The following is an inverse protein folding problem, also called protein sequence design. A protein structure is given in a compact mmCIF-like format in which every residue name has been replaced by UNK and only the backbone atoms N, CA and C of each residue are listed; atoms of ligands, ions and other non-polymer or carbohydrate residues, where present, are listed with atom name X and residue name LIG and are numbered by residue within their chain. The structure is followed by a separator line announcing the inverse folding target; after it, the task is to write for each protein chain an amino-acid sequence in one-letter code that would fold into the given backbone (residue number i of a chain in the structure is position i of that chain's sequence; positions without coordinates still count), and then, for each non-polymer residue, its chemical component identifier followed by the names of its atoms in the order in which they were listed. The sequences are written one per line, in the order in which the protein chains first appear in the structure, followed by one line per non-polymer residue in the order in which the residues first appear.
data_IF_570842227230
#
_entry.id   IF_570842227230
#
_cell.length_a   1.000
_cell.length_b   1.000
_cell.length_c   1.000
_cell.angle_alpha   90.00
_cell.angle_beta   90.00
_cell.angle_gamma   90.00
#
_symmetry.space_group_name_H-M   'P 1'
#
loop_
_entity.id
_entity.type
_entity.pdbx_description
1 polymer ?
#
# COMPACT_ATOMS: atom_id res chain seq x y z
N UNK A 1 -6.49 -3.64 -7.02
CA UNK A 1 -5.00 -3.28 -6.76
C UNK A 1 -4.21 -4.54 -7.55
N UNK A 2 -3.23 -5.45 -6.95
CA UNK A 2 -2.86 -5.87 -7.61
C UNK A 2 -3.29 -6.63 -8.83
N UNK A 3 -5.00 -7.54 -8.73
CA UNK A 3 -5.05 -7.68 -9.78
C UNK A 3 -5.30 -6.61 -11.26
N UNK A 4 -5.24 -5.14 -10.59
CA UNK A 4 -5.16 -3.80 -11.51
C UNK A 4 -3.99 -4.30 -12.26
N UNK A 5 -3.18 -3.89 -11.30
CA UNK A 5 -1.80 -3.76 -12.32
C UNK A 5 -1.19 -5.05 -12.58
N UNK A 6 -1.28 -6.22 -12.39
CA UNK A 6 -1.87 -7.60 -12.90
C UNK A 6 -2.05 -7.40 -14.33
N UNK A 7 -3.27 -7.11 -14.43
CA UNK A 7 -4.25 -6.85 -15.70
C UNK A 7 -3.78 -5.56 -16.61
N UNK A 8 -3.17 -5.01 -16.22
CA UNK A 8 -2.45 -3.61 -16.96
C UNK A 8 -0.88 -4.08 -17.43
N UNK A 9 -0.58 -4.66 -16.65
CA UNK A 9 0.89 -5.23 -16.91
C UNK A 9 1.12 -6.53 -18.38
N UNK A 10 0.21 -7.31 -18.43
CA UNK A 10 -0.66 -8.57 -18.98
C UNK A 10 -0.94 -7.76 -20.19
N UNK A 11 -1.10 -6.59 -20.28
CA UNK A 11 -1.74 -5.87 -22.05
C UNK A 11 -0.91 -4.92 -22.31
N UNK A 12 0.59 -4.79 -21.34
CA UNK A 12 2.03 -4.29 -22.13
C UNK A 12 1.83 -2.71 -21.54
N UNK A 13 1.11 -2.51 -20.59
CA UNK A 13 1.01 -0.98 -20.08
C UNK A 13 1.26 -0.83 -18.94
N UNK A 14 2.04 -0.13 -18.42
CA UNK A 14 2.96 0.40 -17.73
C UNK A 14 2.15 1.92 -17.38
N UNK A 15 1.71 1.95 -15.88
CA UNK A 15 0.85 3.02 -14.92
C UNK A 15 1.65 4.32 -14.72
N UNK A 16 2.93 4.42 -14.05
CA UNK A 16 3.72 4.88 -14.09
C UNK A 16 3.16 5.96 -13.11
N UNK A 17 2.26 6.43 -12.35
CA UNK A 17 1.84 6.86 -11.42
C UNK A 17 0.60 6.95 -10.56
N UNK A 18 1.03 5.25 -9.76
CA UNK A 18 0.71 4.53 -8.93
C UNK A 18 0.56 5.08 -7.54
N UNK A 19 -0.36 5.84 -7.13
CA UNK A 19 -0.70 6.59 -5.78
C UNK A 19 -1.77 6.95 -5.31
N UNK A 20 -2.09 6.89 -4.24
CA UNK A 20 -3.73 7.20 -3.77
C UNK A 20 -4.58 7.65 -4.03
N UNK A 21 -3.90 8.90 -4.45
CA UNK A 21 -5.08 9.64 -5.44
C UNK A 21 -5.55 9.13 -6.81
N UNK A 22 -4.76 7.94 -7.44
CA UNK A 22 -5.35 7.49 -8.96
C UNK A 22 -6.24 5.91 -8.43
N UNK A 23 -6.46 5.84 -7.20
CA UNK A 23 -6.97 4.81 -6.33
C UNK A 23 -8.51 5.30 -6.08
N UNK A 24 -9.54 4.55 -7.09
CA UNK A 24 -10.98 4.92 -6.79
C UNK A 24 -11.63 3.88 -6.29
N UNK A 25 -12.96 4.16 -5.43
CA UNK A 25 -13.84 3.24 -5.30
C UNK A 25 -14.63 2.49 -6.63
N UNK A 26 -15.02 1.54 -7.05
CA UNK A 26 -16.00 1.32 -7.82
C UNK A 26 -17.87 1.13 -6.89
N UNK A 27 -18.41 1.10 -7.66
CA UNK A 27 -19.83 1.01 -7.28
C UNK A 27 -19.83 -0.37 -6.33
N UNK A 28 -19.15 -1.28 -6.57
CA UNK A 28 -18.97 -2.58 -6.07
C UNK A 28 -18.46 -2.40 -4.42
N UNK A 29 -17.74 -1.48 -4.40
CA UNK A 29 -16.46 -0.97 -2.86
C UNK A 29 -15.39 -1.31 -3.33
N UNK A 30 -14.95 -1.83 -4.80
CA UNK A 30 -13.38 -2.06 -4.89
C UNK A 30 -12.51 -1.15 -4.79
N UNK A 31 -11.45 -1.15 -4.89
CA UNK A 31 -10.32 -0.63 -5.38
C UNK A 31 -9.85 -0.76 -6.66
N UNK A 32 -10.13 0.16 -7.67
CA UNK A 32 -9.54 0.35 -8.72
C UNK A 32 -8.71 1.39 -9.03
N UNK A 33 -7.93 0.99 -9.94
CA UNK A 33 -6.92 2.29 -10.30
C UNK A 33 -7.29 2.61 -11.65
N UNK A 34 -7.00 4.47 -11.37
CA UNK A 34 -7.50 5.52 -12.52
C UNK A 34 -6.38 5.82 -13.42
N UNK A 35 -6.35 7.20 -13.89
CA UNK A 35 -5.35 8.20 -14.37
C UNK A 35 -4.12 7.54 -15.37
N UNK A 36 -4.67 7.14 -16.43
CA UNK A 36 -3.50 6.88 -17.32
C UNK A 36 -2.83 7.72 -18.02
N UNK A 37 -2.43 9.24 -17.56
CA UNK A 37 -1.99 10.05 -17.97
C UNK A 37 -0.01 10.18 -18.48
N UNK A 38 0.51 8.89 -16.91
CA UNK A 38 1.75 9.04 -17.58
C UNK A 38 2.13 7.04 -17.88
N UNK A 39 1.11 7.03 -18.48
CA UNK A 39 0.77 5.20 -19.06
C UNK A 39 1.57 5.47 -20.09
N UNK A 40 2.20 3.92 -20.22
CA UNK A 40 3.47 3.96 -21.40
C UNK A 40 3.51 2.25 -21.81
N UNK A 41 3.77 2.01 -23.23
CA UNK A 41 3.94 0.93 -23.38
C UNK A 41 5.28 -0.01 -23.08
N UNK A 42 4.87 -1.01 -22.15
CA UNK A 42 6.00 -1.45 -21.75
C UNK A 42 6.82 -2.52 -22.64
N UNK A 43 8.09 -2.37 -22.91
CA UNK A 43 9.20 -2.60 -23.60
C UNK A 43 9.95 -1.53 -24.42
N UNK A 44 9.29 -0.70 -24.48
CA UNK A 44 9.43 0.77 -25.20
C UNK A 44 9.88 1.58 -24.66
N UNK A 45 10.61 2.58 -25.36
CA UNK A 45 11.75 3.84 -24.58
C UNK A 45 10.90 5.02 -24.36
N UNK A 46 10.19 5.22 -23.30
CA UNK A 46 9.39 6.55 -23.32
C UNK A 46 10.16 7.53 -22.08
N UNK A 47 9.71 8.55 -21.86
CA UNK A 47 10.41 9.80 -22.03
C UNK A 47 9.64 9.29 -20.25
N UNK A 48 10.98 9.39 -18.99
CA UNK A 48 9.84 9.19 -17.78
C UNK A 48 9.56 10.33 -16.88
N UNK A 49 7.97 9.78 -16.66
CA UNK A 49 7.07 10.48 -16.16
C UNK A 49 6.96 9.75 -14.79
N UNK A 50 6.54 10.04 -13.38
CA UNK A 50 6.85 9.21 -12.16
C UNK A 50 6.02 10.05 -11.35
N UNK A 51 5.52 9.96 -9.81
CA UNK A 51 5.66 10.52 -8.60
C UNK A 51 6.70 10.29 -7.64
N UNK A 52 7.52 11.02 -7.33
CA UNK A 52 8.70 11.07 -6.79
C UNK A 52 8.70 10.06 -5.30
N UNK A 53 7.56 10.34 -4.99
CA UNK A 53 7.71 9.59 -3.69
C UNK A 53 6.94 7.74 -4.12
N UNK A 54 6.66 7.66 -5.14
CA UNK A 54 6.43 5.96 -5.50
C UNK A 54 7.70 5.75 -6.58
N UNK A 55 8.51 5.96 -7.09
CA UNK A 55 9.57 6.23 -7.82
C UNK A 55 10.70 5.42 -6.91
N UNK A 56 11.33 4.05 -8.45
CA UNK A 56 11.84 2.86 -7.99
C UNK A 56 13.51 3.41 -8.04
N UNK A 57 14.03 2.67 -7.29
CA UNK A 57 15.86 3.50 -6.88
C UNK A 57 16.31 3.21 -8.15
N UNK A 58 16.22 2.55 -9.04
CA UNK A 58 17.18 2.58 -10.34
C UNK A 58 16.58 3.37 -11.02
N UNK A 59 15.08 3.70 -11.64
CA UNK A 59 14.61 4.73 -12.03
C UNK A 59 15.12 6.23 -11.72
N UNK A 60 15.24 6.29 -10.25
CA UNK A 60 15.55 7.62 -9.28
C UNK A 60 17.47 7.91 -9.91
N UNK A 61 18.21 6.64 -9.95
CA UNK A 61 19.09 7.01 -10.63
C UNK A 61 19.64 7.08 -11.86
N UNK A 62 18.67 6.54 -12.98
CA UNK A 62 18.31 6.99 -14.15
C UNK A 62 18.39 8.72 -14.20
N UNK A 63 17.80 9.02 -13.29
CA UNK A 63 16.70 10.51 -13.77
C UNK A 63 18.15 11.52 -12.89
N UNK A 64 18.97 10.99 -11.59
CA UNK A 64 20.16 11.56 -11.70
C UNK A 64 21.00 11.42 -12.92
N UNK A 65 21.26 10.69 -13.33
CA UNK A 65 21.93 10.64 -14.45
C UNK A 65 22.11 11.27 -16.07
N UNK A 66 21.12 12.12 -15.60
CA UNK A 66 20.16 13.17 -16.84
C UNK A 66 19.58 12.25 -18.13
N UNK A 67 19.00 10.83 -17.14
CA UNK A 67 18.48 10.32 -18.64
C UNK A 67 17.19 10.73 -18.80
N UNK A 68 16.56 11.55 -19.76
CA UNK A 68 15.30 11.61 -19.81
C UNK A 68 14.01 10.60 -20.47
N UNK A 69 14.53 9.34 -20.78
CA UNK A 69 14.03 7.98 -21.25
C UNK A 69 14.43 7.04 -20.74
N UNK A 70 13.33 6.05 -20.50
CA UNK A 70 14.01 4.81 -19.91
C UNK A 70 13.33 3.25 -20.81
N UNK A 71 13.68 2.43 -20.60
CA UNK A 71 13.02 1.38 -21.12
C UNK A 71 11.91 0.61 -20.10
N UNK A 72 10.42 0.93 -20.70
CA UNK A 72 9.74 0.40 -19.35
C UNK A 72 9.57 -0.95 -19.06
N UNK A 73 9.31 -1.07 -18.31
CA UNK A 73 9.21 -2.26 -17.71
C UNK A 73 8.51 -2.80 -16.14
N UNK A 74 7.83 -3.76 -15.82
CA UNK A 74 7.05 -4.18 -14.82
C UNK A 74 7.62 -4.12 -13.52
N UNK A 75 8.64 -4.06 -13.33
CA UNK A 75 9.72 -4.20 -12.15
C UNK A 75 9.42 -2.31 -11.55
N UNK A 76 9.18 -1.68 -12.28
CA UNK A 76 8.72 -0.44 -11.57
C UNK A 76 7.25 0.33 -10.82
N UNK A 77 6.76 -0.66 -11.91
CA UNK A 77 5.26 -0.97 -11.74
C UNK A 77 4.94 -1.36 -10.28
N UNK A 78 5.46 -2.60 -10.20
CA UNK A 78 6.00 -3.74 -9.05
C UNK A 78 6.57 -2.69 -7.83
N UNK A 79 7.26 -2.05 -7.64
CA UNK A 79 7.91 -1.25 -6.48
C UNK A 79 6.56 -0.14 -5.99
N UNK A 80 6.31 0.49 -7.47
CA UNK A 80 5.17 1.69 -6.86
C UNK A 80 3.57 1.29 -6.13
N UNK A 81 3.44 -0.17 -6.69
CA UNK A 81 2.56 -1.03 -5.91
C UNK A 81 2.55 -1.35 -4.47
N UNK A 82 3.54 -1.54 -4.29
CA UNK A 82 4.23 -1.95 -3.04
C UNK A 82 4.50 -0.88 -1.97
N UNK A 83 4.89 -0.06 -2.56
CA UNK A 83 4.86 1.61 -1.49
C UNK A 83 3.35 1.88 -1.53
N UNK A 84 2.63 2.12 -2.52
CA UNK A 84 1.15 2.19 -2.56
C UNK A 84 0.42 1.08 -1.25
N UNK A 85 0.62 -0.06 -1.48
CA UNK A 85 -0.05 -0.82 -0.58
C UNK A 85 0.72 -0.62 1.04
N UNK A 86 1.79 -0.49 1.14
CA UNK A 86 3.02 0.31 2.25
C UNK A 86 1.99 1.20 3.02
N UNK A 87 1.71 2.67 2.12
CA UNK A 87 0.98 3.65 2.62
C UNK A 87 -0.17 3.67 2.94
N UNK A 88 -1.34 2.32 2.00
CA UNK A 88 -2.78 2.47 2.70
C UNK A 88 -2.48 1.79 3.89
N UNK A 89 -1.87 0.60 4.22
CA UNK A 89 -1.82 0.19 5.68
C UNK A 89 -1.31 0.29 7.13
N UNK A 90 0.12 1.52 6.29
CA UNK A 90 0.55 1.90 7.45
C UNK A 90 0.84 3.27 7.46
N UNK A 91 0.12 4.44 7.09
CA UNK A 91 0.36 5.08 7.04
C UNK A 91 1.63 6.06 7.07
N UNK A 92 2.69 5.41 6.37
CA UNK A 92 4.26 5.90 5.95
C UNK A 92 4.57 5.48 4.81
N UNK A 93 5.83 5.83 4.27
CA UNK A 93 6.13 5.10 3.18
C UNK A 93 7.08 4.45 4.13
N UNK A 94 7.46 3.36 3.01
CA UNK A 94 8.06 1.79 3.30
C UNK A 94 9.54 2.10 3.49
N UNK A 95 10.32 3.40 2.85
CA UNK A 95 11.51 3.16 3.14
C UNK A 95 12.58 4.67 3.22
N UNK A 96 11.29 5.78 3.48
CA UNK A 96 11.81 7.06 3.53
C UNK A 96 10.90 8.07 4.90
N UNK A 97 11.15 8.24 5.70
CA UNK A 97 10.09 9.16 6.64
C UNK A 97 8.77 9.83 5.71
N UNK A 98 8.23 10.13 6.71
CA UNK A 98 6.99 11.10 6.09
C UNK A 98 7.37 12.95 5.43
N UNK A 99 8.71 12.71 6.43
CA UNK A 99 9.48 14.50 6.02
C UNK A 99 10.24 14.33 5.08
N UNK A 100 11.10 12.69 4.76
CA UNK A 100 11.85 12.66 3.42
C UNK A 100 10.92 12.82 2.57
N UNK A 101 9.53 12.08 2.47
CA UNK A 101 8.82 12.47 1.24
C UNK A 101 8.27 13.63 0.64
N UNK A 102 8.08 14.31 1.51
CA UNK A 102 8.27 16.05 1.02
C UNK A 102 9.49 16.78 0.87
N UNK A 103 10.69 16.05 0.80
CA UNK A 103 11.57 16.62 -0.63
C UNK A 103 11.63 17.10 -1.44
N UNK A 104 12.86 17.67 -2.16
CA UNK A 104 12.51 18.12 -3.26
C UNK A 104 12.45 16.90 -4.05
N UNK A 105 12.35 16.91 -5.34
CA UNK A 105 12.48 15.85 -6.19
C UNK A 105 14.20 15.21 -6.73
N UNK A 106 14.61 16.35 -6.39
CA UNK A 106 16.31 15.98 -6.35
C UNK A 106 16.70 14.79 -5.49
N UNK A 107 16.23 15.73 -3.60
CA UNK A 107 17.21 15.14 -2.56
C UNK A 107 16.26 13.91 -2.39
N UNK A 108 15.23 13.69 -2.46
CA UNK A 108 14.40 12.20 -2.49
C UNK A 108 15.12 11.10 -3.55
N UNK A 109 15.27 11.45 -4.88
CA UNK A 109 16.01 10.88 -5.66
C UNK A 109 17.45 10.45 -5.49
N UNK A 110 18.41 11.41 -4.82
CA UNK A 110 19.33 11.49 -4.01
C UNK A 110 19.46 10.08 -2.85
N UNK A 111 18.77 10.49 -1.90
CA UNK A 111 18.54 9.47 -1.00
C UNK A 111 18.21 8.11 -1.45
N UNK A 112 16.98 8.11 -2.26
CA UNK A 112 16.71 6.73 -2.28
C UNK A 112 18.30 5.97 -3.11
N UNK A 113 18.41 6.46 -4.53
CA UNK A 113 20.21 5.81 -4.51
C UNK A 113 21.21 5.64 -4.06
N UNK A 114 21.63 6.66 -2.88
CA UNK A 114 22.12 6.58 -1.70
C UNK A 114 21.68 5.43 -0.69
N UNK A 115 20.30 4.94 -0.73
CA UNK A 115 20.24 4.03 0.12
C UNK A 115 20.59 2.29 -0.42
N UNK A 116 20.05 2.71 -1.57
CA UNK A 116 20.08 1.48 -2.58
C UNK A 116 21.82 1.16 -2.38
N UNK A 117 22.79 1.53 -2.72
CA UNK A 117 23.94 1.73 -2.66
C UNK A 117 24.25 0.99 -1.49
N UNK A 118 24.14 1.53 -0.36
CA UNK A 118 24.70 1.32 1.30
C UNK A 118 23.91 0.54 2.08
N UNK A 119 22.59 0.97 2.39
CA UNK A 119 22.35 0.43 3.52
C UNK A 119 20.99 -0.51 3.40
N UNK A 120 20.08 -0.25 2.23
CA UNK A 120 19.16 -1.26 1.19
C UNK A 120 18.02 -1.96 2.49
N UNK A 121 17.69 -0.72 3.44
CA UNK A 121 16.77 -0.80 4.28
C UNK A 121 15.16 -1.47 3.66
N UNK A 122 14.90 -2.46 5.12
CA UNK A 122 13.72 -3.46 5.14
C UNK A 122 12.61 -2.36 5.65
N UNK A 123 11.39 -2.53 5.01
CA UNK A 123 10.30 -1.75 5.49
C UNK A 123 10.22 -1.90 6.72
N UNK A 124 9.50 -1.20 7.81
CA UNK A 124 9.44 -1.31 8.91
C UNK A 124 7.42 -1.78 9.09
N UNK A 125 7.69 -2.37 9.61
CA UNK A 125 5.54 -2.56 9.82
C UNK A 125 5.11 -2.44 11.33
N UNK A 126 6.18 -1.77 11.67
CA UNK A 126 5.12 -1.56 13.21
C UNK A 126 3.92 -0.48 13.55
N UNK A 127 4.13 0.11 12.52
CA UNK A 127 2.69 1.24 12.02
C UNK A 127 1.34 0.82 11.72
N UNK A 128 1.85 -0.71 10.96
CA UNK A 128 0.80 -0.87 10.17
C UNK A 128 -0.16 -1.62 11.00
N UNK A 129 -1.60 -1.46 10.65
CA UNK A 129 -3.28 -1.72 11.36
C UNK A 129 -3.53 -3.01 11.30
N UNK A 130 -3.07 -4.02 11.97
CA UNK A 130 -3.61 -5.16 11.44
C UNK A 130 -3.27 -6.31 10.13
N UNK A 131 -1.75 -5.70 9.62
CA UNK A 131 -1.82 -5.90 8.37
C UNK A 131 -1.84 -7.75 7.92
N UNK A 132 -2.47 -8.58 7.35
CA UNK A 132 -2.36 -9.89 6.89
C UNK A 132 -0.97 -10.37 6.63
N UNK A 133 -0.39 -11.38 6.80
CA UNK A 133 0.85 -12.20 6.30
C UNK A 133 0.98 -12.08 4.99
N UNK A 134 -0.24 -12.58 4.30
CA UNK A 134 -0.06 -12.72 2.91
C UNK A 134 -0.01 -11.02 2.20
N UNK A 135 -0.38 -9.84 2.73
CA UNK A 135 -0.41 -8.64 2.44
C UNK A 135 0.87 -8.52 2.49
N UNK A 136 1.73 -8.54 3.79
CA UNK A 136 2.82 -8.36 3.84
C UNK A 136 4.14 -9.17 3.21
N UNK A 137 3.62 -10.15 3.20
CA UNK A 137 4.66 -11.38 1.81
C UNK A 137 4.60 -10.64 0.58
N UNK A 138 3.39 -9.98 0.47
CA UNK A 138 3.45 -9.40 -1.07
C UNK A 138 3.99 -8.09 -1.59
N UNK A 139 3.89 -7.03 -0.03
CA UNK A 139 4.84 -5.81 0.02
C UNK A 139 6.21 -5.97 -0.32
N UNK A 140 6.84 -6.86 0.96
CA UNK A 140 7.92 -7.56 1.12
C UNK A 140 8.38 -8.07 -0.58
N UNK A 141 7.92 -8.81 -1.70
CA UNK A 141 7.96 -9.35 -2.83
C UNK A 141 8.03 -7.93 -3.22
N UNK A 142 7.41 -7.10 -3.67
CA UNK A 142 7.44 -6.01 -4.59
C UNK A 142 8.82 -4.89 -4.31
N UNK A 143 8.91 -4.62 -2.85
CA UNK A 143 10.08 -4.01 -2.29
C UNK A 143 11.35 -4.56 -2.45
N UNK A 144 11.83 -5.07 -3.64
CA UNK A 144 13.11 -5.58 -3.42
C UNK A 144 13.86 -4.57 -4.20
N UNK A 145 15.32 -4.06 -3.98
CA UNK A 145 15.76 -3.23 -4.31
C UNK A 145 16.63 -3.74 -5.73
N UNK A 146 17.11 -4.52 -5.88
CA UNK A 146 17.34 -4.98 -7.11
C UNK A 146 15.81 -5.31 -7.87
N UNK A 147 15.67 -5.21 -9.67
CA UNK A 147 14.98 -5.22 -9.95
C UNK A 147 14.76 -6.98 -10.52
N UNK A 148 15.58 -7.10 -10.40
CA UNK A 148 15.19 -8.56 -10.84
C UNK A 148 14.56 -9.68 -10.34
N UNK A 149 14.81 -9.22 -8.66
CA UNK A 149 14.57 -9.54 -7.26
C UNK A 149 13.15 -9.37 -6.91
N UNK A 150 12.11 -8.72 -7.41
CA UNK A 150 11.22 -8.04 -7.52
C UNK A 150 10.26 -9.28 -8.10
N UNK A 151 9.31 -9.74 -6.98
CA UNK A 151 7.78 -10.11 -7.50
C UNK A 151 7.39 -9.34 -8.45
N UNK A 152 6.55 -10.00 -9.39
CA UNK A 152 5.87 -9.21 -10.38
C UNK A 152 4.45 -9.21 -10.23
N UNK A 153 3.07 -8.49 -10.26
CA UNK A 153 2.16 -9.01 -9.61
C UNK A 153 1.31 -9.48 -10.51
N UNK A 154 1.65 -9.95 -11.97
CA UNK A 154 1.05 -10.99 -12.64
C UNK A 154 1.93 -12.49 -12.28
N UNK A 155 2.47 -12.43 -10.99
CA UNK A 155 3.26 -14.27 -10.94
C UNK A 155 2.79 -14.34 -9.36
N UNK A 156 2.21 -13.45 -8.99
CA UNK A 156 1.61 -13.66 -7.38
C UNK A 156 0.08 -13.16 -7.36
N UNK A 157 -0.70 -12.81 -8.53
CA UNK A 157 -2.05 -12.39 -8.21
C UNK A 157 -2.70 -13.73 -8.05
N UNK A 158 -2.32 -15.23 -7.96
CA UNK A 158 -3.48 -16.14 -8.16
C UNK A 158 -3.55 -16.56 -6.50
N UNK A 159 -2.53 -17.09 -6.18
CA UNK A 159 -1.66 -17.14 -4.68
C UNK A 159 -2.70 -16.25 -4.12
N UNK A 160 -2.22 -14.48 -3.80
CA UNK A 160 -2.97 -13.68 -3.16
C UNK A 160 -4.52 -13.58 -3.43
N UNK A 161 -5.15 -13.88 -3.95
CA UNK A 161 -6.80 -14.24 -4.48
C UNK A 161 -6.87 -15.46 -3.41
N UNK A 162 -6.57 -16.39 -3.29
CA UNK A 162 -6.38 -17.59 -3.05
C UNK A 162 -6.58 -17.49 -1.23
N UNK A 163 -5.81 -16.52 -0.95
CA UNK A 163 -5.26 -16.62 0.80
C UNK A 163 -6.34 -15.84 0.96
N UNK A 164 -6.56 -14.62 0.32
CA UNK A 164 -7.80 -13.16 0.62
C UNK A 164 -9.06 -14.16 1.23
N UNK A 165 -9.37 -15.12 -0.12
CA UNK A 165 -10.35 -15.83 -0.54
C UNK A 165 -10.77 -16.43 1.14
N UNK A 166 -9.98 -17.34 1.18
CA UNK A 166 -9.46 -18.08 3.04
C UNK A 166 -9.88 -17.38 4.06
N UNK A 167 -9.38 -16.32 4.05
CA UNK A 167 -9.20 -14.85 4.82
C UNK A 167 -10.73 -14.22 5.10
N UNK A 168 -11.47 -14.08 4.23
CA UNK A 168 -13.15 -13.97 3.77
C UNK A 168 -14.15 -14.88 3.86
N UNK A 169 -13.71 -16.20 4.17
CA UNK A 169 -14.38 -17.61 4.37
C UNK A 169 -14.57 -17.85 5.78
N UNK A 170 -13.15 -17.24 6.66
CA UNK A 170 -13.11 -17.51 8.35
C UNK A 170 -13.99 -16.20 9.23
N UNK A 171 -13.91 -15.43 8.03
CA UNK A 171 -14.98 -14.28 8.57
C UNK A 171 -16.14 -14.37 8.30
N UNK A 172 -16.81 -15.08 7.53
CA UNK A 172 -18.00 -15.31 7.38
C UNK A 172 -18.76 -16.44 8.29
N UNK A 173 -17.76 -17.47 8.82
CA UNK A 173 -18.23 -18.46 9.67
C UNK A 173 -19.41 -18.01 10.82
N UNK A 174 -20.31 -18.60 10.22
CA UNK A 174 -21.52 -18.60 11.98
C UNK A 174 -21.08 -19.22 12.71
N UNK A 175 -20.88 -19.10 14.37
CA UNK A 175 -20.73 -19.38 15.57
C UNK A 175 -21.18 -21.16 15.54
N UNK A 176 -20.59 -21.80 15.94
CA UNK A 176 -20.30 -23.05 15.85
C UNK A 176 -21.29 -23.42 16.89
N UNK A 177 -22.57 -23.86 16.93
CA UNK A 177 -23.12 -24.53 17.66
C UNK A 177 -22.00 -25.87 18.80
N UNK A 178 -21.58 -25.94 19.47
CA UNK A 178 -21.06 -27.63 20.63
C UNK A 178 -22.05 -27.73 20.95
N UNK A 179 -22.08 -29.28 21.03
CA UNK A 179 -23.14 -29.88 21.66
C UNK A 179 -22.49 -31.20 22.43
N UNK A 180 -22.23 -30.57 23.70
CA UNK A 180 -22.01 -32.12 24.16
C UNK A 180 -22.87 -32.58 25.36
N UNK A 181 -23.06 -33.89 25.32
CA UNK A 181 -24.37 -34.71 25.51
C UNK A 181 -25.38 -34.00 26.90
N UNK A 182 -24.97 -33.11 27.82
CA UNK A 182 -25.78 -32.41 28.51
C UNK A 182 -25.43 -30.78 28.86
N UNK A 183 -25.07 -30.33 27.77
CA UNK A 183 -24.74 -28.92 27.83
C UNK A 183 -25.06 -28.05 26.61
N UNK A 184 -25.39 -27.56 25.99
CA UNK A 184 -25.16 -26.53 24.77
C UNK A 184 -25.21 -25.03 25.08
N UNK A 185 -23.30 -24.81 24.46
CA UNK A 185 -23.23 -23.37 24.80
C UNK A 185 -22.53 -22.85 23.26
N UNK A 186 -23.08 -21.65 23.09
CA UNK A 186 -22.80 -21.19 21.77
C UNK A 186 -20.79 -20.98 21.89
N UNK A 187 -19.94 -21.92 20.84
CA UNK A 187 -18.64 -21.29 20.86
C UNK A 187 -18.61 -20.41 19.86
N UNK A 188 -18.68 -18.78 20.71
CA UNK A 188 -17.96 -17.65 19.67
C UNK A 188 -16.44 -17.90 20.26
N UNK A 189 -16.11 -18.57 19.10
CA UNK A 189 -14.55 -18.48 18.22
C UNK A 189 -14.34 -16.72 17.97
N UNK A 190 -14.39 -16.38 19.11
CA UNK A 190 -13.32 -14.71 18.33
C UNK A 190 -12.13 -15.06 18.05
N UNK A 191 -11.57 -15.39 17.28
CA UNK A 191 -10.15 -15.47 17.30
C UNK A 191 -9.70 -14.37 17.35
N UNK A 192 -9.43 -14.50 19.31
CA UNK A 192 -8.81 -13.43 19.94
C UNK A 192 -7.20 -13.67 19.29
N UNK A 193 -7.14 -12.23 18.47
CA UNK A 193 -6.16 -11.25 18.28
C UNK A 193 -5.60 -11.14 19.73
N UNK A 194 -4.09 -11.00 19.98
CA UNK A 194 -3.90 -11.29 21.15
C UNK A 194 -3.79 -9.85 21.68
N UNK A 195 -5.18 -8.89 22.49
CA UNK A 195 -5.10 -7.36 23.14
C UNK A 195 -3.37 -7.29 23.52
N UNK A 196 -2.96 -6.50 22.83
CA UNK A 196 -1.96 -5.96 23.68
C UNK A 196 -1.97 -5.35 25.35
N UNK A 197 -1.30 -5.96 26.23
CA UNK A 197 -1.68 -5.28 27.24
C UNK A 197 -1.27 -3.86 27.28
N UNK A 198 -1.87 -2.87 27.64
CA UNK A 198 -1.61 -1.67 28.22
C UNK A 198 -2.09 -1.96 29.36
N UNK A 199 -1.02 -1.83 30.32
CA UNK A 199 -1.29 -1.27 31.97
C UNK A 199 -1.92 -0.47 32.17
N UNK A 200 -2.63 0.05 32.64
CA UNK A 200 -3.70 1.23 33.51
C UNK A 200 -3.81 0.60 34.53
N UNK A 201 -3.31 1.60 35.79
CA UNK A 201 -3.65 0.75 37.06
C UNK A 201 -4.65 1.02 37.58
N UNK A 202 -5.40 0.39 38.61
CA UNK A 202 -6.77 0.00 39.16
C UNK A 202 -7.12 2.08 39.86
N UNK A 203 -8.17 2.15 39.42
CA UNK A 203 -8.96 2.53 40.39
C UNK A 203 -10.77 3.02 39.85
N UNK A 204 -11.15 2.63 41.00
CA UNK A 204 -12.88 2.81 41.20
C UNK A 204 -14.08 2.48 40.65
N UNK A 205 -15.36 1.75 40.93
CA UNK A 205 -16.46 1.74 40.76
C UNK A 205 -17.43 2.75 40.33
N UNK A 206 -18.31 2.38 39.49
CA UNK A 206 -19.34 2.80 39.09
C UNK A 206 -20.33 1.94 38.13
N UNK A 207 -21.61 1.08 38.42
CA UNK A 207 -23.05 1.20 37.92
C UNK A 207 -22.85 0.94 36.35
N UNK A 208 -23.08 0.01 35.67
CA UNK A 208 -23.72 -0.98 34.67
C UNK A 208 -25.34 0.32 34.06
N UNK A 209 -24.84 0.79 32.93
CA UNK A 209 -25.51 1.13 31.53
C UNK A 209 -25.66 0.60 30.48
N UNK A 210 -26.69 -0.58 29.96
CA UNK A 210 -25.89 -1.56 29.36
C UNK A 210 -26.24 -0.69 27.80
N UNK A 211 -25.28 -0.27 27.06
CA UNK A 211 -25.11 0.09 25.31
C UNK A 211 -24.75 -0.85 24.71
N UNK A 212 -25.42 -1.29 24.06
CA UNK A 212 -25.19 -2.60 22.84
C UNK A 212 -24.66 -2.02 22.00
N UNK A 213 -23.38 -1.46 21.78
CA UNK A 213 -22.67 -0.88 20.67
C UNK A 213 -22.45 -2.46 20.03
N UNK A 214 -23.13 -2.70 19.17
CA UNK A 214 -22.58 -3.83 17.79
C UNK A 214 -21.54 -2.89 16.98
N UNK A 215 -19.94 -3.38 17.54
CA UNK A 215 -19.43 -2.68 16.92
C UNK A 215 -18.39 -3.51 15.78
N UNK A 216 -18.64 -3.05 14.46
CA UNK A 216 -18.34 -3.72 13.22
C UNK A 216 -17.15 -3.32 13.44
N UNK A 217 -16.07 -4.41 13.22
CA UNK A 217 -14.52 -3.54 13.39
C UNK A 217 -14.15 -3.99 12.02
N UNK A 218 -14.70 -3.65 10.37
CA UNK A 218 -13.74 -3.68 9.28
C UNK A 218 -14.04 -1.90 8.44
N UNK A 219 -13.20 -1.41 8.59
CA UNK A 219 -13.06 -0.56 7.75
C UNK A 219 -13.37 -0.85 6.57
N UNK A 220 -14.07 -0.02 5.55
CA UNK A 220 -14.58 -0.25 4.16
C UNK A 220 -13.30 0.30 3.29
N UNK A 221 -12.93 -0.47 1.95
CA UNK A 221 -12.27 0.11 0.92
C UNK A 221 -12.15 1.95 1.36
N UNK A 222 -13.31 2.38 1.29
CA UNK A 222 -13.32 3.68 1.31
C UNK A 222 -12.83 4.41 2.44
N UNK A 223 -13.30 3.70 3.68
CA UNK A 223 -13.12 4.37 5.00
C UNK A 223 -11.13 4.52 4.81
N UNK A 224 -10.69 3.08 4.38
CA UNK A 224 -9.63 3.19 4.30
C UNK A 224 -9.22 4.38 3.24
N UNK A 225 -9.23 3.88 2.21
CA UNK A 225 -8.41 5.45 1.22
C UNK A 225 -8.98 7.00 1.94
N UNK A 226 -10.17 7.02 1.70
CA UNK A 226 -10.48 8.28 2.66
C UNK A 226 -9.44 8.62 3.60
N UNK A 227 -9.18 8.11 4.67
CA UNK A 227 -8.03 8.47 5.66
C UNK A 227 -6.60 8.38 5.40
N UNK A 228 -6.53 7.43 4.58
CA UNK A 228 -5.06 7.89 3.72
C UNK A 228 -5.03 9.25 2.99
N UNK A 229 -6.20 10.12 2.18
CA UNK A 229 -5.88 10.99 1.25
C UNK A 229 -5.89 11.92 2.16
N UNK A 230 -6.99 11.85 3.43
CA UNK A 230 -6.53 13.54 4.35
C UNK A 230 -5.29 13.21 5.08
N UNK A 231 -4.45 12.22 4.96
CA UNK A 231 -3.13 11.91 6.14
C UNK A 231 -2.09 12.82 4.98
N UNK A 232 -2.23 12.32 3.63
CA UNK A 232 -1.26 12.24 2.38
C UNK A 232 -0.93 14.18 2.19
N UNK A 233 -2.57 14.50 1.85
CA UNK A 233 -2.86 16.30 1.87
C UNK A 233 -2.72 16.82 3.06
N UNK A 234 -2.28 16.68 4.44
CA UNK A 234 -1.85 16.91 5.70
C UNK A 234 -0.54 17.04 5.47
N UNK A 235 0.29 15.94 5.36
CA UNK A 235 1.71 15.58 5.07
C UNK A 235 2.86 16.63 4.73
N UNK A 236 1.85 17.17 3.51
CA UNK A 236 2.82 17.85 2.77
C UNK A 236 2.62 19.03 2.32
N UNK A 237 1.85 19.65 3.19
CA UNK A 237 1.42 20.88 3.33
C UNK A 237 0.71 22.02 2.07
N UNK A 238 -0.17 21.45 1.65
CA UNK A 238 -0.51 21.87 0.14
C UNK A 238 -0.25 23.50 -0.03
N UNK A 239 1.21 23.51 -0.67
CA UNK A 239 1.63 24.71 -1.26
C UNK A 239 2.55 24.58 -2.52
N UNK A 240 1.63 24.26 -3.44
CA UNK A 240 2.39 24.43 -4.54
C UNK A 240 3.25 23.22 -5.23
N UNK A 241 2.37 22.19 -5.76
CA UNK A 241 2.11 21.52 -6.81
C UNK A 241 1.27 21.12 -7.58
N UNK A 242 1.07 22.63 -8.66
CA UNK A 242 0.86 22.27 -9.77
C UNK A 242 2.37 22.39 -10.67
N UNK A 243 2.36 21.56 -11.68
CA UNK A 243 4.27 21.56 -12.21
C UNK A 243 4.35 23.44 -12.89
N UNK A 244 4.97 24.19 -12.59
CA UNK A 244 5.50 25.41 -12.59
C UNK A 244 6.16 24.70 -14.52
N UNK A 245 5.19 25.45 -15.41
CA UNK A 245 5.86 25.22 -16.98
C UNK A 245 7.15 25.49 -16.57
N UNK A 246 8.21 25.65 -16.47
CA UNK A 246 9.51 26.31 -16.78
C UNK A 246 9.67 26.39 -18.16
N UNK A 247 9.30 26.97 -19.08
CA UNK A 247 9.24 27.48 -20.55
C UNK A 247 10.38 28.69 -20.35
N UNK A 248 11.45 28.15 -20.00
CA UNK A 248 12.49 29.13 -20.58
C UNK A 248 13.35 28.42 -21.25
N UNK A 249 14.02 28.42 -22.45
CA UNK A 249 14.16 29.57 -23.37
C UNK A 249 14.13 29.35 -24.44
N UNK A 250 14.74 29.82 -25.81
CA UNK A 250 15.20 31.64 -25.45
C UNK A 250 14.33 32.51 -26.74
#
# INVERSE_FOLDING_TARGET
LVVSVAWLHRHGVAHNDLKPENVFPSEEGKAVIGDLGFGVQIGTSARLKYTAAYLDPHAAEECLNNQVETVANEGTGAWALGTLVFVIWCRSYPVVSREQACLSTRDLRDRLVTMAKTTKPTPSFHHCQELPSPVKDLIAGFLQWSREARRLPGDVVDEFLAATLLLQSQKQRPPQRVCDTDNCHIQITATVIPKTNHCVHHSDNRQVGAAQSTFSSTKSAEDLLASVARSDLQSCGLRGLYPSDDHSSP
#
